data_IF_755515806335
#
_entry.id   IF_755515806335
#
_cell.length_a   1.000
_cell.length_b   1.000
_cell.length_c   1.000
_cell.angle_alpha   90.00
_cell.angle_beta   90.00
_cell.angle_gamma   90.00
#
_symmetry.space_group_name_H-M   'P 1'
#
loop_
_entity.id
_entity.type
_entity.pdbx_description
1 polymer ?
#
# COMPACT_ATOMS: atom_id res chain seq x y z
N UNK A 1 24.25 14.54 4.99
CA UNK A 1 22.92 14.92 4.99
C UNK A 1 21.44 14.07 4.49
N UNK A 2 22.05 13.36 3.39
CA UNK A 2 20.89 12.43 3.18
C UNK A 2 20.61 11.89 3.46
N UNK A 3 21.32 11.32 4.79
CA UNK A 3 20.97 9.97 5.52
C UNK A 3 20.01 10.37 7.04
N UNK A 4 20.40 11.94 7.01
CA UNK A 4 19.90 12.50 8.74
C UNK A 4 18.49 13.15 7.89
N UNK A 5 17.82 13.46 6.70
CA UNK A 5 16.74 13.35 6.19
C UNK A 5 15.97 12.69 6.64
N UNK A 6 16.62 11.19 6.31
CA UNK A 6 15.87 9.88 6.01
C UNK A 6 15.24 9.27 7.35
N UNK A 7 16.22 10.18 8.67
CA UNK A 7 15.89 9.86 9.65
C UNK A 7 14.82 10.00 10.28
N UNK A 8 14.36 11.39 9.97
CA UNK A 8 13.33 12.36 10.57
C UNK A 8 11.86 11.88 9.50
N UNK A 9 12.02 11.23 8.75
CA UNK A 9 10.97 10.75 8.05
C UNK A 9 10.63 9.51 8.74
N UNK A 10 11.67 8.55 9.47
CA UNK A 10 11.47 7.54 10.16
C UNK A 10 10.87 8.07 11.39
N UNK A 11 10.83 8.89 12.29
CA UNK A 11 10.43 9.41 13.43
C UNK A 11 8.82 9.06 13.32
N UNK A 12 8.43 9.47 12.23
CA UNK A 12 7.20 10.38 11.74
C UNK A 12 6.25 8.60 11.48
N UNK A 13 5.58 8.19 12.73
CA UNK A 13 4.76 7.04 12.64
C UNK A 13 4.06 6.79 11.68
N UNK A 14 3.72 6.04 11.04
CA UNK A 14 3.02 5.31 9.95
C UNK A 14 1.52 5.77 9.86
N UNK A 15 1.26 5.52 10.77
CA UNK A 15 -0.33 6.05 11.08
C UNK A 15 -0.41 7.73 11.10
N UNK A 16 0.16 8.23 11.70
CA UNK A 16 0.52 10.15 11.79
C UNK A 16 0.46 10.02 9.90
N UNK A 17 1.34 9.71 9.44
CA UNK A 17 1.56 9.54 7.31
C UNK A 17 -0.04 9.38 7.10
N UNK A 18 -0.30 8.12 7.30
CA UNK A 18 -1.45 8.25 6.86
C UNK A 18 -2.49 9.09 7.30
N UNK A 19 -2.49 9.39 9.04
CA UNK A 19 -3.82 10.76 9.06
C UNK A 19 -3.34 12.04 8.48
N UNK A 20 -2.44 12.39 8.38
CA UNK A 20 -2.00 13.61 7.43
C UNK A 20 -2.56 13.32 5.80
N UNK A 21 -2.49 12.20 5.37
CA UNK A 21 -2.93 12.04 4.10
C UNK A 21 -4.21 12.39 3.58
N UNK A 22 -5.18 11.36 4.65
CA UNK A 22 -6.91 11.98 4.60
C UNK A 22 -7.60 13.30 4.14
N UNK A 23 -6.83 14.29 4.62
CA UNK A 23 -7.68 15.97 4.41
C UNK A 23 -7.08 15.85 2.49
N UNK A 24 -5.85 15.57 2.50
CA UNK A 24 -5.52 15.45 1.18
C UNK A 24 -6.45 14.64 -0.47
N UNK A 25 -6.22 13.45 0.22
CA UNK A 25 -6.33 12.58 -0.90
C UNK A 25 -7.36 11.78 -0.19
N UNK A 26 -8.57 11.81 0.81
CA UNK A 26 -9.62 11.25 1.07
C UNK A 26 -8.92 9.72 1.58
N UNK A 27 -9.53 8.70 1.77
CA UNK A 27 -9.55 7.62 2.67
C UNK A 27 -9.83 6.31 1.27
N UNK A 28 -9.22 4.98 1.66
CA UNK A 28 -8.81 3.93 1.00
C UNK A 28 -7.60 3.88 0.14
N UNK A 29 -7.01 2.88 -0.39
CA UNK A 29 -5.82 2.41 -1.31
C UNK A 29 -5.08 3.65 -1.90
N UNK A 30 -5.02 4.76 -2.35
CA UNK A 30 -4.59 5.64 -2.69
C UNK A 30 -3.91 6.29 -1.59
N UNK A 31 -4.59 6.96 -0.42
CA UNK A 31 -3.15 7.33 0.63
C UNK A 31 -2.60 6.35 1.09
N UNK A 32 -3.22 5.07 1.46
CA UNK A 32 -2.25 3.68 1.93
C UNK A 32 -0.75 3.86 1.05
N UNK A 33 -1.12 3.50 -0.40
CA UNK A 33 -0.11 3.53 -1.54
C UNK A 33 0.48 4.34 -1.62
N UNK A 34 0.33 5.84 -1.55
CA UNK A 34 1.44 7.03 -0.74
C UNK A 34 1.97 7.00 -0.54
N UNK A 35 1.68 6.77 0.88
CA UNK A 35 2.48 6.39 2.46
C UNK A 35 3.45 5.08 2.48
N UNK A 36 2.98 4.49 1.82
CA UNK A 36 3.52 2.96 2.08
C UNK A 36 4.98 3.03 0.93
N UNK A 37 4.68 4.11 -0.15
CA UNK A 37 5.69 3.87 -1.21
C UNK A 37 6.88 4.92 -0.75
N UNK A 38 6.56 6.14 0.19
CA UNK A 38 7.37 6.86 1.61
C UNK A 38 7.92 6.51 2.13
N UNK A 39 7.37 5.10 2.54
CA UNK A 39 8.12 4.46 3.44
C UNK A 39 9.30 3.08 2.96
N UNK A 40 8.84 2.52 1.62
CA UNK A 40 9.64 1.92 1.06
C UNK A 40 10.89 2.09 0.27
N UNK A 41 10.72 3.74 0.11
CA UNK A 41 12.26 4.26 -0.51
C UNK A 41 13.31 4.01 0.16
N UNK A 42 12.85 4.52 1.88
CA UNK A 42 14.24 4.63 2.70
C UNK A 42 15.01 3.70 2.33
N UNK A 43 14.69 1.81 2.90
CA UNK A 43 15.48 0.74 2.54
C UNK A 43 16.41 1.09 0.99
N UNK A 44 15.43 1.17 0.45
CA UNK A 44 15.96 1.23 -1.44
C UNK A 44 17.01 2.39 -1.39
N UNK A 45 16.89 3.80 -0.85
CA UNK A 45 17.53 4.44 -0.98
C UNK A 45 18.84 4.15 -0.31
N UNK A 46 18.69 3.72 0.85
CA UNK A 46 19.71 3.63 1.63
C UNK A 46 20.86 2.44 1.24
N UNK A 47 20.39 1.15 0.82
CA UNK A 47 21.11 0.12 0.10
C UNK A 47 21.50 0.82 -0.83
N UNK A 48 21.02 1.49 -1.96
CA UNK A 48 21.42 2.01 -3.19
C UNK A 48 22.62 2.96 -2.84
N UNK A 49 22.64 3.75 -1.54
CA UNK A 49 23.77 4.23 -2.04
C UNK A 49 25.06 3.59 -0.60
N UNK A 50 24.52 2.83 -0.14
CA UNK A 50 25.62 1.98 0.14
C UNK A 50 26.64 1.42 -0.84
N UNK A 51 25.68 0.41 -1.47
CA UNK A 51 26.02 -0.40 -2.56
C UNK A 51 27.09 0.65 -3.52
N UNK A 52 26.33 1.51 -3.89
CA UNK A 52 27.51 2.64 -4.70
C UNK A 52 28.75 2.75 -4.17
N UNK A 53 29.08 3.36 -2.85
CA UNK A 53 29.45 3.81 -2.07
C UNK A 53 30.83 2.45 -2.07
N UNK A 54 30.24 1.19 -1.79
CA UNK A 54 31.24 -0.04 -1.65
C UNK A 54 31.95 -0.72 -2.82
N UNK A 55 31.70 -0.04 -3.84
CA UNK A 55 32.35 0.02 -4.94
C UNK A 55 33.84 0.48 -5.21
N UNK A 56 35.01 -0.48 -5.20
CA UNK A 56 36.00 -0.35 -5.48
C UNK A 56 36.63 0.89 -6.47
N UNK A 57 37.13 1.77 -5.97
CA UNK A 57 37.52 3.12 -6.63
C UNK A 57 38.20 2.80 -7.45
N UNK A 58 39.24 1.72 -7.59
CA UNK A 58 39.85 1.10 -8.52
C UNK A 58 39.74 0.75 -9.64
N UNK A 59 37.99 -0.15 -9.63
CA UNK A 59 37.64 -0.51 -10.69
C UNK A 59 37.02 0.87 -11.53
N UNK A 60 36.56 1.71 -11.12
CA UNK A 60 36.03 2.79 -11.43
C UNK A 60 37.09 3.63 -12.29
N UNK A 61 38.40 3.44 -11.81
CA UNK A 61 39.34 4.59 -11.75
C UNK A 61 40.14 3.36 -13.54
N UNK A 62 39.81 2.09 -13.57
CA UNK A 62 40.11 1.45 -14.17
C UNK A 62 38.61 1.11 -15.91
N UNK A 63 37.57 1.58 -15.36
CA UNK A 63 36.76 1.67 -16.46
C UNK A 63 37.11 3.20 -17.06
N UNK A 64 37.32 3.78 -16.79
CA UNK A 64 37.95 5.45 -16.89
C UNK A 64 38.82 5.20 -18.03
N UNK A 65 39.70 4.86 -17.57
CA UNK A 65 41.06 4.28 -18.26
C UNK A 65 40.53 3.86 -19.56
N UNK A 66 39.76 2.63 -19.67
CA UNK A 66 39.17 1.88 -20.82
C UNK A 66 38.51 2.88 -21.96
N UNK A 67 38.02 4.33 -21.63
CA UNK A 67 37.21 4.95 -22.25
C UNK A 67 35.73 4.96 -22.12
N UNK A 68 34.97 4.53 -20.68
CA UNK A 68 33.89 4.33 -20.78
C UNK A 68 33.03 5.82 -20.27
N UNK A 69 32.53 6.21 -20.72
CA UNK A 69 31.64 7.21 -20.79
C UNK A 69 30.73 6.52 -19.53
N UNK A 70 30.25 8.05 -18.74
CA UNK A 70 29.51 7.82 -17.09
C UNK A 70 28.34 6.59 -17.45
N UNK A 71 27.29 6.91 -18.54
CA UNK A 71 26.34 6.10 -18.73
C UNK A 71 27.19 4.48 -18.85
N UNK A 72 28.01 4.31 -19.82
CA UNK A 72 28.83 2.39 -19.73
C UNK A 72 29.20 2.09 -18.29
N UNK A 73 29.82 3.04 -17.68
CA UNK A 73 30.72 3.01 -16.38
C UNK A 73 29.29 2.78 -15.58
N UNK A 74 28.16 3.23 -15.29
CA UNK A 74 27.03 3.20 -14.97
C UNK A 74 26.68 2.05 -14.75
N UNK A 75 26.12 1.71 -16.40
CA UNK A 75 25.17 0.34 -16.73
C UNK A 75 26.00 -1.23 -16.29
N UNK A 76 27.87 -1.03 -16.75
CA UNK A 76 28.48 -2.39 -16.74
C UNK A 76 29.64 -2.34 -16.16
N UNK A 77 29.61 -1.65 -14.72
CA UNK A 77 31.00 -1.69 -13.49
C UNK A 77 29.86 -1.54 -12.48
N UNK A 78 29.39 0.08 -12.00
CA UNK A 78 28.93 0.39 -10.71
C UNK A 78 27.74 -0.68 -10.26
N UNK A 79 26.26 -0.46 -11.83
CA UNK A 79 25.14 -1.44 -11.22
C UNK A 79 25.21 -2.68 -10.89
N UNK A 80 26.09 -3.65 -11.75
CA UNK A 80 26.41 -5.12 -11.83
C UNK A 80 26.79 -5.95 -10.21
N UNK A 81 28.18 -4.29 -10.21
CA UNK A 81 28.86 -4.72 -8.57
C UNK A 81 28.14 -4.42 -7.54
N UNK A 82 26.90 -3.43 -7.61
CA UNK A 82 25.95 -2.97 -6.62
C UNK A 82 24.88 -3.82 -6.48
N UNK A 83 24.36 -4.39 -7.54
CA UNK A 83 22.74 -5.58 -7.44
C UNK A 83 22.58 -6.21 -6.20
N UNK A 84 23.54 -7.04 -5.80
CA UNK A 84 23.07 -7.78 -4.73
C UNK A 84 22.94 -6.86 -3.42
N UNK A 85 23.49 -5.16 -3.38
CA UNK A 85 23.04 -4.60 -1.91
C UNK A 85 21.90 -4.17 -2.32
N UNK A 86 21.46 -3.50 -3.57
CA UNK A 86 20.19 -3.09 -4.25
C UNK A 86 19.13 -3.63 -3.83
N UNK A 87 19.44 -5.15 -4.39
CA UNK A 87 18.40 -6.32 -4.35
C UNK A 87 17.87 -6.58 -2.57
N UNK A 88 18.68 -6.32 -1.92
CA UNK A 88 18.78 -6.73 -0.28
C UNK A 88 17.87 -5.26 0.18
N UNK A 89 18.15 -4.47 -0.27
CA UNK A 89 17.50 -3.15 0.21
C UNK A 89 15.80 -3.52 -0.81
N UNK A 90 15.67 -3.52 -1.60
CA UNK A 90 14.38 -3.92 -1.98
C UNK A 90 13.39 -4.95 -1.62
N UNK A 91 14.36 -6.20 -1.17
CA UNK A 91 13.88 -7.02 0.06
C UNK A 91 13.53 -6.72 1.36
N UNK A 92 14.45 -6.09 1.77
CA UNK A 92 13.77 -5.47 3.17
C UNK A 92 12.13 -4.42 3.19
N UNK A 93 12.52 -3.66 1.93
CA UNK A 93 11.49 -2.95 1.68
C UNK A 93 10.05 -3.39 1.21
N UNK A 94 10.44 -4.87 0.66
CA UNK A 94 8.92 -5.19 0.23
C UNK A 94 8.23 -5.83 1.86
N UNK A 95 9.13 -6.64 2.78
CA UNK A 95 8.60 -7.02 4.10
C UNK A 95 8.14 -5.77 4.65
N UNK A 96 8.93 -4.98 4.77
CA UNK A 96 8.27 -3.47 5.38
C UNK A 96 6.83 -3.27 5.12
N UNK A 97 6.25 -3.30 4.04
CA UNK A 97 5.27 -2.49 3.04
C UNK A 97 4.44 -3.60 3.35
N UNK A 98 5.00 -4.80 3.32
CA UNK A 98 3.39 -6.15 3.36
C UNK A 98 3.29 -5.99 5.37
N UNK A 99 4.59 -6.17 5.83
CA UNK A 99 3.65 -6.09 7.29
C UNK A 99 2.92 -4.53 7.26
N UNK A 100 3.65 -3.31 7.36
CA UNK A 100 2.86 -1.72 7.60
C UNK A 100 1.64 -1.48 6.66
N UNK A 101 1.43 -2.66 5.66
CA UNK A 101 0.18 -2.43 4.96
C UNK A 101 -0.90 -3.49 5.48
N UNK A 102 -0.96 -4.26 6.24
CA UNK A 102 -2.36 -4.48 7.49
C UNK A 102 -2.29 -3.20 8.25
N UNK A 103 -1.62 -1.96 8.20
CA UNK A 103 -1.95 -1.18 9.27
C UNK A 103 -2.66 -0.22 8.64
N UNK A 104 -2.90 -0.02 7.27
CA UNK A 104 -3.49 0.50 6.39
C UNK A 104 -4.92 0.25 6.14
N UNK A 105 -5.46 -0.71 6.68
CA UNK A 105 -6.65 -1.05 7.12
C UNK A 105 -7.57 0.04 7.99
N UNK A 106 -6.82 1.07 8.69
CA UNK A 106 -7.42 1.99 9.70
C UNK A 106 -7.58 2.77 8.76
N UNK A 107 -7.36 2.66 7.78
CA UNK A 107 -7.67 4.21 6.82
C UNK A 107 -8.78 3.32 5.81
N UNK A 108 -9.23 2.39 5.77
CA UNK A 108 -10.13 1.72 4.80
C UNK A 108 -9.06 1.58 3.35
N UNK A 109 -8.02 0.98 3.55
CA UNK A 109 -6.96 0.24 2.17
C UNK A 109 -7.76 -0.84 2.23
N UNK A 110 -8.33 -2.19 3.36
CA UNK A 110 -8.91 -2.84 2.96
C UNK A 110 -7.54 -4.22 2.87
N UNK A 111 -7.77 -5.25 3.09
CA UNK A 111 -7.43 -6.49 2.69
C UNK A 111 -6.84 -7.56 4.40
N UNK A 112 -5.99 -7.86 4.44
CA UNK A 112 -5.28 -8.87 5.32
C UNK A 112 -5.70 -7.92 6.71
N UNK A 113 -5.32 -7.06 6.87
CA UNK A 113 -5.75 -5.89 7.81
C UNK A 113 -6.88 -5.56 8.60
N UNK A 114 -8.27 -5.98 7.54
CA UNK A 114 -9.70 -5.68 8.00
C UNK A 114 -9.86 -6.55 9.10
N UNK A 115 -9.11 -8.26 8.78
CA UNK A 115 -9.67 -9.60 9.54
C UNK A 115 -8.76 -9.29 11.07
N UNK A 116 -7.32 -8.81 10.80
CA UNK A 116 -6.57 -8.26 11.92
C UNK A 116 -7.27 -7.29 12.87
N UNK A 117 -7.67 -6.53 12.28
CA UNK A 117 -8.62 -5.10 13.13
C UNK A 117 -9.86 -5.52 13.46
N UNK A 118 -10.58 -6.33 12.88
CA UNK A 118 -11.97 -6.84 13.35
C UNK A 118 -11.62 -7.90 14.75
N UNK A 119 -10.31 -8.68 15.20
CA UNK A 119 -10.37 -9.65 15.56
C UNK A 119 -9.65 -8.37 17.18
N UNK A 120 -9.15 -7.32 16.78
CA UNK A 120 -8.76 -6.43 17.74
C UNK A 120 -9.81 -5.85 18.35
N UNK A 121 -11.02 -5.75 17.87
CA UNK A 121 -11.96 -5.20 18.36
C UNK A 121 -13.06 -5.87 18.81
N UNK A 122 -13.23 -6.93 18.67
CA UNK A 122 -14.03 -8.50 18.71
C UNK A 122 -12.99 -9.13 20.12
N UNK A 123 -11.89 -8.66 20.61
CA UNK A 123 -10.76 -9.41 21.00
C UNK A 123 -10.66 -10.86 20.98
N UNK A 124 -11.09 -11.13 19.70
CA UNK A 124 -10.60 -12.58 19.68
C UNK A 124 -9.40 -12.47 18.71
N UNK A 125 -8.56 -13.41 19.92
CA UNK A 125 -7.51 -13.98 19.30
C UNK A 125 -7.31 -14.80 17.93
N UNK A 126 -8.45 -15.59 17.69
CA UNK A 126 -8.35 -16.37 16.48
C UNK A 126 -8.78 -15.80 15.12
N UNK A 127 -9.76 -14.54 15.14
CA UNK A 127 -9.83 -13.78 13.99
C UNK A 127 -8.13 -13.08 13.97
N UNK A 128 -7.42 -12.26 14.79
CA UNK A 128 -6.24 -11.73 14.64
C UNK A 128 -5.19 -12.51 14.12
N UNK A 129 -5.30 -14.09 14.23
CA UNK A 129 -4.63 -14.84 14.12
C UNK A 129 -4.03 -15.27 12.70
N UNK A 130 -5.70 -15.44 11.81
CA UNK A 130 -6.35 -15.82 10.58
C UNK A 130 -5.85 -14.48 9.93
N UNK A 131 -5.83 -13.24 10.14
CA UNK A 131 -5.67 -12.10 9.56
C UNK A 131 -3.98 -12.01 9.50
N UNK A 132 -3.29 -12.28 10.45
CA UNK A 132 -1.89 -12.08 11.09
C UNK A 132 -0.69 -13.29 10.61
N UNK A 133 -1.29 -14.35 10.46
CA UNK A 133 -0.32 -15.64 9.79
C UNK A 133 -0.30 -15.00 8.68
N UNK A 134 -1.50 -15.47 7.47
CA UNK A 134 -1.27 -14.85 6.21
C UNK A 134 -0.47 -14.01 5.88
N UNK A 135 -0.67 -12.96 6.83
CA UNK A 135 0.28 -11.45 6.13
C UNK A 135 1.59 -12.13 6.28
N UNK A 136 2.21 -12.94 7.51
CA UNK A 136 3.39 -12.85 7.82
C UNK A 136 3.75 -14.01 6.90
N UNK A 137 3.24 -14.63 6.19
CA UNK A 137 3.58 -16.04 5.07
C UNK A 137 3.89 -15.25 3.85
N UNK A 138 2.75 -14.46 3.34
CA UNK A 138 2.39 -13.80 2.16
C UNK A 138 4.20 -12.86 2.33
N UNK A 139 4.40 -12.20 3.58
CA UNK A 139 5.77 -11.28 3.96
C UNK A 139 7.02 -12.40 3.52
N UNK A 140 7.34 -13.86 4.29
CA UNK A 140 8.23 -14.44 3.87
C UNK A 140 7.98 -15.31 2.19
N UNK A 141 6.98 -15.63 2.06
CA UNK A 141 7.12 -15.76 0.86
C UNK A 141 7.55 -15.11 -0.57
N UNK A 142 7.07 -13.22 -0.02
CA UNK A 142 7.96 -12.64 -0.74
C UNK A 142 9.42 -12.09 -0.80
N UNK A 143 10.19 -12.35 0.49
CA UNK A 143 11.28 -12.34 0.79
C UNK A 143 11.91 -13.59 0.26
N UNK A 144 11.44 -14.58 0.53
CA UNK A 144 11.70 -15.98 -0.66
C UNK A 144 12.12 -15.65 -1.94
N UNK A 145 10.97 -15.54 -2.13
CA UNK A 145 10.37 -15.11 -3.96
C UNK A 145 11.76 -14.31 -4.54
N UNK A 146 12.23 -13.13 -4.01
CA UNK A 146 12.78 -12.00 -4.45
C UNK A 146 14.60 -12.16 -3.77
N UNK A 147 14.90 -13.33 -3.36
CA UNK A 147 15.76 -14.09 -2.44
C UNK A 147 16.52 -14.86 -3.52
N UNK A 148 15.51 -15.77 -4.37
CA UNK A 148 15.78 -16.46 -5.17
C UNK A 148 16.15 -15.46 -6.59
N UNK A 149 15.31 -14.46 -6.91
CA UNK A 149 15.57 -13.44 -8.11
C UNK A 149 17.10 -12.89 -7.89
N UNK A 150 16.96 -12.72 -6.92
CA UNK A 150 18.83 -12.02 -6.57
C UNK A 150 19.63 -12.91 -6.47
N UNK A 151 19.47 -14.41 -7.18
CA UNK A 151 20.66 -15.39 -7.39
C UNK A 151 20.86 -15.43 -9.25
N UNK A 152 20.03 -15.19 -9.62
CA UNK A 152 19.88 -14.79 -11.33
C UNK A 152 20.89 -13.69 -11.87
N UNK A 153 21.51 -13.40 -12.83
CA UNK A 153 22.32 -12.84 -13.43
C UNK A 153 21.31 -11.43 -13.62
N UNK A 154 22.23 -10.25 -13.41
CA UNK A 154 21.51 -8.56 -13.64
C UNK A 154 20.64 -8.85 -15.05
N UNK A 155 21.04 -9.79 -16.01
CA UNK A 155 20.09 -9.41 -17.56
C UNK A 155 18.55 -10.21 -17.14
N UNK A 156 18.31 -11.51 -16.35
CA UNK A 156 17.45 -12.12 -16.05
C UNK A 156 16.17 -11.57 -14.87
N UNK A 157 17.67 -11.02 -14.02
CA UNK A 157 16.55 -10.17 -13.07
C UNK A 157 15.96 -9.29 -13.83
N UNK A 158 16.24 -8.32 -15.37
CA UNK A 158 15.50 -7.22 -16.12
C UNK A 158 14.44 -7.80 -16.56
N UNK A 159 14.69 -9.12 -17.21
CA UNK A 159 13.65 -9.62 -17.61
C UNK A 159 12.71 -10.27 -16.90
N UNK A 160 12.76 -10.78 -15.91
CA UNK A 160 11.60 -11.10 -15.09
C UNK A 160 11.10 -9.90 -14.63
N UNK A 161 11.66 -9.01 -13.78
CA UNK A 161 11.33 -7.76 -13.38
C UNK A 161 10.07 -7.08 -14.59
N UNK A 162 10.51 -7.23 -15.87
CA UNK A 162 9.52 -7.02 -16.99
C UNK A 162 8.52 -7.21 -17.38
N UNK A 163 8.54 -8.79 -17.33
CA UNK A 163 7.32 -10.15 -17.44
C UNK A 163 6.45 -10.11 -16.05
N UNK A 164 6.59 -9.46 -14.75
CA UNK A 164 5.92 -9.33 -13.61
C UNK A 164 4.95 -7.91 -13.88
N UNK A 165 6.17 -7.12 -14.07
CA UNK A 165 5.46 -5.32 -14.35
C UNK A 165 4.36 -5.57 -15.69
N UNK A 166 4.58 -6.52 -16.51
CA UNK A 166 3.97 -6.09 -17.04
C UNK A 166 2.96 -6.86 -17.18
N UNK A 167 2.51 -8.36 -16.38
CA UNK A 167 1.37 -8.98 -15.46
C UNK A 167 0.77 -7.84 -14.83
N UNK A 168 1.38 -7.25 -13.78
CA UNK A 168 1.19 -6.19 -12.80
C UNK A 168 0.15 -5.23 -13.50
N UNK A 169 0.70 -4.37 -14.46
CA UNK A 169 0.09 -3.34 -15.80
C UNK A 169 -1.17 -4.09 -16.11
N UNK A 170 -1.22 -5.24 -16.46
CA UNK A 170 -2.37 -5.69 -17.37
C UNK A 170 -3.33 -6.25 -15.90
N UNK A 171 -3.56 -6.59 -15.31
CA UNK A 171 -3.91 -7.14 -13.70
C UNK A 171 -4.65 -5.49 -13.18
N UNK A 172 -3.69 -4.87 -12.48
CA UNK A 172 -4.36 -3.47 -12.28
C UNK A 172 -4.75 -2.83 -13.60
N UNK A 173 -5.08 -2.87 -14.70
CA UNK A 173 -5.22 -2.51 -16.23
C UNK A 173 -6.74 -3.14 -16.24
N UNK A 174 -6.98 -4.15 -16.06
CA UNK A 174 -8.16 -4.96 -15.93
C UNK A 174 -9.02 -4.51 -15.09
N UNK A 175 -8.30 -3.81 -13.86
CA UNK A 175 -9.70 -3.22 -12.74
C UNK A 175 -9.85 -2.13 -12.92
N UNK A 176 -9.30 -1.08 -13.44
CA UNK A 176 -9.97 0.03 -14.08
C UNK A 176 -10.52 0.13 -15.12
N UNK A 177 -10.89 -0.79 -16.33
CA UNK A 177 -11.44 -1.22 -16.96
C UNK A 177 -12.90 -1.76 -16.42
N UNK A 178 -13.64 -1.33 -15.34
CA UNK A 178 -14.93 -1.53 -14.86
C UNK A 178 -16.02 0.35 -15.97
N UNK A 179 -16.68 -0.40 -16.70
CA UNK A 179 -17.82 0.82 -17.18
C UNK A 179 -18.62 1.37 -15.87
N UNK A 180 -18.42 2.93 -15.75
CA UNK A 180 -18.72 3.43 -15.36
C UNK A 180 -19.99 3.76 -15.36
N UNK A 181 -21.04 2.67 -15.07
CA UNK A 181 -22.40 2.94 -15.31
C UNK A 181 -22.94 2.05 -14.31
N UNK A 182 -23.03 2.58 -12.94
CA UNK A 182 -24.13 2.71 -12.39
C UNK A 182 -24.09 3.69 -11.20
N UNK A 183 -25.27 4.50 -10.37
CA UNK A 183 -24.95 5.37 -9.62
C UNK A 183 -24.34 5.01 -8.05
N UNK A 184 -23.53 5.14 -7.97
CA UNK A 184 -22.67 4.33 -6.67
C UNK A 184 -22.77 5.38 -5.34
N UNK A 185 -24.09 4.51 -4.22
CA UNK A 185 -23.67 5.28 -3.18
C UNK A 185 -22.49 4.17 -1.84
N UNK A 186 -21.40 5.22 -1.79
CA UNK A 186 -20.70 4.65 -0.72
C UNK A 186 -21.04 4.57 0.67
N UNK A 187 -21.34 3.73 1.25
CA UNK A 187 -21.89 4.03 2.60
C UNK A 187 -20.63 3.13 3.70
N UNK A 188 -20.21 4.69 4.46
CA UNK A 188 -19.27 4.02 5.12
C UNK A 188 -19.76 3.73 6.82
N UNK A 189 -18.83 2.53 7.59
CA UNK A 189 -19.75 2.22 8.62
C UNK A 189 -18.01 2.46 10.12
N UNK A 190 -18.34 2.50 11.26
CA UNK A 190 -17.05 2.89 12.45
C UNK A 190 -17.08 1.13 12.45
N UNK A 191 -16.09 0.90 13.10
CA UNK A 191 -15.35 -0.29 14.01
C UNK A 191 -16.49 -0.58 14.62
N UNK A 192 -17.10 -1.51 14.55
CA UNK A 192 -17.82 -2.90 15.56
C UNK A 192 -19.08 -3.18 14.90
N UNK A 193 -19.67 -4.26 15.47
CA UNK A 193 -20.63 -5.12 15.18
C UNK A 193 -21.56 -4.52 15.00
N UNK A 194 -22.18 -3.67 15.67
CA UNK A 194 -23.37 -2.83 15.24
C UNK A 194 -23.45 -2.19 14.23
N UNK A 195 -22.45 -1.26 13.99
CA UNK A 195 -22.13 -0.40 12.62
C UNK A 195 -22.08 -1.26 11.71
N UNK A 196 -21.65 -2.38 11.35
CA UNK A 196 -21.62 -3.34 10.19
C UNK A 196 -23.00 -4.02 9.95
N UNK A 197 -23.50 -4.16 11.15
CA UNK A 197 -24.72 -4.65 11.05
C UNK A 197 -25.93 -4.22 10.04
N UNK A 198 -25.73 -2.66 10.80
CA UNK A 198 -26.28 -1.78 10.55
C UNK A 198 -26.40 -1.03 8.74
N UNK A 199 -24.88 -1.20 8.28
CA UNK A 199 -24.68 -0.33 6.59
C UNK A 199 -24.80 -1.71 5.97
N UNK A 200 -24.94 -3.19 6.44
CA UNK A 200 -25.27 -4.03 5.58
C UNK A 200 -26.71 -4.40 5.00
N UNK A 201 -27.61 -4.17 6.30
CA UNK A 201 -29.56 -3.60 6.20
C UNK A 201 -29.41 -2.57 5.32
N UNK A 202 -28.77 -1.42 5.54
CA UNK A 202 -29.29 -0.24 4.59
C UNK A 202 -28.59 -0.80 3.15
N UNK A 203 -27.33 -1.09 3.27
CA UNK A 203 -27.38 -1.49 1.57
C UNK A 203 -28.14 -2.65 1.26
N UNK A 204 -28.97 -3.53 1.45
CA UNK A 204 -29.78 -4.39 1.65
C UNK A 204 -31.17 -3.61 1.11
N UNK A 205 -31.62 -2.93 1.70
CA UNK A 205 -32.95 -2.04 1.71
C UNK A 205 -33.01 -1.36 0.63
N UNK A 206 -31.73 -0.74 0.20
CA UNK A 206 -31.22 0.45 -0.86
C UNK A 206 -31.51 -0.26 -1.92
N UNK A 207 -30.57 -1.58 -2.44
CA UNK A 207 -30.04 -2.31 -3.11
C UNK A 207 -31.65 -2.98 -4.01
N UNK A 208 -32.32 -2.96 -2.83
CA UNK A 208 -33.61 -3.94 -3.05
C UNK A 208 -35.12 -2.72 -3.50
N UNK A 209 -34.99 -1.78 -3.50
CA UNK A 209 -35.95 -0.71 -3.18
C UNK A 209 -35.91 0.69 -4.01
N UNK A 210 -34.19 0.18 -5.00
CA UNK A 210 -33.49 1.35 -5.44
C UNK A 210 -32.74 0.84 -6.76
N UNK A 211 -32.88 1.78 -8.33
CA UNK A 211 -31.84 1.16 -8.73
C UNK A 211 -29.70 1.41 -8.55
N UNK A 212 -29.59 1.92 -7.37
CA UNK A 212 -29.04 2.07 -6.74
C UNK A 212 -27.92 1.31 -6.55
N UNK A 213 -26.88 0.86 -6.57
CA UNK A 213 -25.82 0.00 -5.91
C UNK A 213 -25.04 0.53 -5.01
N UNK A 214 -25.19 -0.26 -4.03
CA UNK A 214 -24.29 0.04 -2.77
C UNK A 214 -23.06 -0.27 -2.80
N UNK A 215 -21.86 0.53 -2.20
CA UNK A 215 -20.38 0.17 -2.14
C UNK A 215 -20.29 0.10 -0.30
N UNK A 216 -20.20 -0.91 0.58
CA UNK A 216 -19.69 -0.88 1.86
C UNK A 216 -18.32 -0.23 2.28
N UNK A 217 -17.75 0.38 2.70
CA UNK A 217 -16.45 0.59 3.04
C UNK A 217 -16.67 0.45 4.95
N UNK A 218 -16.67 -0.91 5.79
CA UNK A 218 -16.36 -1.33 6.57
C UNK A 218 -15.59 -1.21 7.43
N UNK A 219 -15.10 -0.73 8.76
CA UNK A 219 -14.18 -0.24 9.65
C UNK A 219 -12.92 0.71 9.47
N UNK A 220 -14.13 1.63 9.07
CA UNK A 220 -13.01 3.21 8.97
C UNK A 220 -13.10 3.94 9.80
N UNK A 221 -12.12 3.05 11.01
CA UNK A 221 -11.69 3.24 12.25
C UNK A 221 -12.97 3.91 13.42
N UNK A 222 -12.45 4.69 14.76
CA UNK A 222 -13.14 4.95 15.35
C UNK A 222 -14.07 6.29 14.95
N UNK A 223 -14.82 6.82 15.97
CA UNK A 223 -15.73 8.09 15.79
C UNK A 223 -14.82 9.53 15.01
N UNK A 224 -14.02 9.93 15.77
CA UNK A 224 -13.59 10.94 15.31
C UNK A 224 -12.58 10.78 13.94
N UNK A 225 -12.10 9.56 13.31
CA UNK A 225 -12.10 9.38 12.16
C UNK A 225 -12.68 9.75 10.98
N UNK A 226 -14.43 8.66 10.98
CA UNK A 226 -15.27 8.78 10.52
C UNK A 226 -16.18 10.27 10.25
N UNK A 227 -16.28 10.80 11.48
CA UNK A 227 -16.73 12.47 11.75
C UNK A 227 -15.80 13.40 10.54
N UNK A 228 -14.49 13.21 10.92
CA UNK A 228 -13.76 13.91 9.22
C UNK A 228 -13.76 13.97 8.39
N UNK A 229 -14.28 12.47 8.28
CA UNK A 229 -13.98 11.48 6.86
C UNK A 229 -15.89 12.53 5.95
N UNK A 230 -16.84 12.61 6.97
CA UNK A 230 -18.19 12.97 6.72
C UNK A 230 -17.59 14.78 6.14
N UNK A 231 -17.18 15.13 7.34
CA UNK A 231 -17.27 16.78 7.00
C UNK A 231 -16.28 17.19 6.02
N UNK A 232 -15.30 16.18 5.24
CA UNK A 232 -14.45 16.36 4.19
C UNK A 232 -15.62 15.99 2.86
N UNK A 233 -16.85 16.07 2.93
CA UNK A 233 -17.89 15.42 1.73
C UNK A 233 -17.37 14.50 1.17
N UNK A 234 -16.16 13.44 1.53
CA UNK A 234 -15.67 12.12 1.08
C UNK A 234 -16.75 11.19 1.36
N UNK A 235 -17.42 10.98 2.21
CA UNK A 235 -18.75 10.47 2.82
C UNK A 235 -19.97 11.06 2.59
N UNK A 236 -21.59 10.58 2.31
CA UNK A 236 -22.58 10.96 1.99
C UNK A 236 -23.21 10.36 3.69
N UNK A 237 -23.55 10.96 4.56
CA UNK A 237 -24.38 10.53 5.84
C UNK A 237 -25.61 10.17 5.14
N UNK A 238 -26.06 9.00 6.00
CA UNK A 238 -27.39 8.67 5.63
C UNK A 238 -28.48 9.62 5.99
N UNK A 239 -28.58 10.23 6.61
CA UNK A 239 -29.53 11.57 7.25
C UNK A 239 -29.36 12.49 6.29
N UNK A 240 -28.22 12.57 5.64
CA UNK A 240 -27.95 13.60 3.90
C UNK A 240 -28.91 12.86 2.90
N UNK A 241 -28.80 11.99 2.66
CA UNK A 241 -28.95 11.01 1.50
C UNK A 241 -30.68 10.86 1.72
N UNK A 242 -31.48 10.56 3.08
CA UNK A 242 -33.06 10.54 3.53
C UNK A 242 -33.52 12.23 3.16
N UNK A 243 -32.94 13.40 3.04
CA UNK A 243 -33.18 14.77 3.44
C UNK A 243 -33.03 15.38 1.61
N UNK A 244 -32.14 14.87 1.15
CA UNK A 244 -31.98 15.35 -0.25
C UNK A 244 -32.86 14.61 -1.77
N UNK A 245 -33.55 13.04 -1.22
CA UNK A 245 -33.78 12.13 -2.23
C UNK A 245 -35.00 11.29 -1.73
N UNK A 246 -35.48 11.08 -0.21
CA UNK A 246 -36.49 10.46 0.00
C UNK A 246 -37.30 11.74 0.86
N UNK A 247 -38.24 12.52 0.50
CA UNK A 247 -39.02 13.31 1.57
C UNK A 247 -40.04 12.89 1.67
N UNK A 248 -40.23 11.71 1.08
CA UNK A 248 -41.66 11.34 1.27
C UNK A 248 -41.84 9.76 2.00
N UNK A 249 -40.66 9.49 3.26
CA UNK A 249 -40.45 8.29 3.81
C UNK A 249 -40.32 8.67 5.68
#
# INVERSE_FOLDING_TARGET
MIIGFTGVLQTLPSLALLGLLIPLFGIGTVPAVIALVAYALLPLLRNTYTGIKEVDPALLEAAEAMGMNRRKKLLKVELPLTMPVIMAGVRTAAVLIIGTATIAALIGAGGLGDIILLGIDRNDYALILIGAIPAALLAILMDVLLRQLEKISFKGVLAAASTYAVIIVLVIGSTFIHPASQQKLVIAGKLGSEPEILISMYKLLIEENTDIKVELKPGLGGTSFVYNALKSKILTSIQNFRERRLPNF
#
